data_IF_466495255462
#
_entry.id   IF_466495255462
#
_cell.length_a   1.000
_cell.length_b   1.000
_cell.length_c   1.000
_cell.angle_alpha   90.00
_cell.angle_beta   90.00
_cell.angle_gamma   90.00
#
_symmetry.space_group_name_H-M   'P 1'
#
loop_
_entity.id
_entity.type
_entity.pdbx_description
1 polymer ?
#
# COMPACT_ATOMS: atom_id res chain seq x y z
N UNK A 1 -5.19 -18.94 2.23
CA UNK A 1 -5.73 -17.59 2.61
C UNK A 1 -4.90 -16.04 2.75
N UNK A 2 -3.71 -16.57 2.23
CA UNK A 2 -3.13 -15.38 3.04
C UNK A 2 -2.11 -14.49 1.48
N UNK A 3 -2.21 -15.33 0.20
CA UNK A 3 -1.99 -14.72 -1.03
C UNK A 3 -3.21 -13.21 -1.13
N UNK A 4 -4.48 -13.68 -1.13
CA UNK A 4 -5.51 -12.46 -1.20
C UNK A 4 -5.45 -11.62 -0.32
N UNK A 5 -4.77 -11.39 0.97
CA UNK A 5 -4.70 -10.21 1.70
C UNK A 5 -3.49 -9.28 0.97
N UNK A 6 -2.30 -10.35 0.64
CA UNK A 6 -1.15 -9.24 -0.28
C UNK A 6 -1.49 -8.95 -1.32
N UNK A 7 -2.37 -9.27 -2.19
CA UNK A 7 -3.02 -8.99 -3.34
C UNK A 7 -3.84 -7.66 -3.21
N UNK A 8 -4.63 -7.83 -2.22
CA UNK A 8 -5.73 -6.39 -1.65
C UNK A 8 -4.48 -5.49 -0.74
N UNK A 9 -3.61 -5.34 -0.19
CA UNK A 9 -2.58 -4.77 0.20
C UNK A 9 -1.41 -3.81 -0.76
N UNK A 10 -1.46 -4.91 -2.08
CA UNK A 10 -1.10 -4.35 -2.74
C UNK A 10 -1.40 -3.34 -3.83
N UNK A 11 -2.54 -3.67 -4.01
CA UNK A 11 -3.78 -3.11 -4.67
C UNK A 11 -3.94 -1.49 -4.12
N UNK A 12 -4.27 -1.74 -2.65
CA UNK A 12 -4.19 -0.45 -1.61
C UNK A 12 -3.05 0.44 -1.97
N UNK A 13 -2.08 -0.04 -1.81
CA UNK A 13 -0.78 0.65 -1.83
C UNK A 13 -0.78 1.76 -3.47
N UNK A 14 -1.19 0.81 -4.44
CA UNK A 14 -1.27 1.38 -5.62
C UNK A 14 -2.39 2.44 -6.00
N UNK A 15 -3.60 2.26 -5.07
CA UNK A 15 -4.32 2.98 -4.96
C UNK A 15 -4.24 4.46 -4.21
N UNK A 16 -3.25 4.21 -3.48
CA UNK A 16 -2.49 5.51 -2.65
C UNK A 16 -1.50 5.94 -3.66
N UNK A 17 -1.72 5.66 -4.62
CA UNK A 17 -0.48 6.12 -5.57
C UNK A 17 0.50 6.19 -4.98
N UNK A 18 0.99 5.23 -3.95
CA UNK A 18 2.71 4.72 -3.19
C UNK A 18 3.19 3.35 -4.31
N UNK A 19 4.24 3.48 -4.82
CA UNK A 19 4.95 2.85 -5.11
C UNK A 19 5.14 1.04 -4.73
N UNK A 20 4.20 0.47 -5.45
CA UNK A 20 4.45 -1.34 -5.01
C UNK A 20 5.42 -1.68 -5.17
N UNK A 21 5.53 -1.55 -6.36
CA UNK A 21 6.89 -1.92 -7.16
C UNK A 21 8.62 -1.68 -5.95
N UNK A 22 7.94 -1.21 -5.10
CA UNK A 22 9.61 -0.24 -4.68
C UNK A 22 9.30 -0.72 -3.41
N UNK A 23 8.14 -1.65 -3.12
CA UNK A 23 7.85 -2.88 -1.53
C UNK A 23 9.21 -3.51 -1.51
N UNK A 24 9.58 -4.24 -2.80
CA UNK A 24 10.91 -5.09 -2.24
C UNK A 24 12.13 -4.47 -2.32
N UNK A 25 12.40 -3.62 -3.28
CA UNK A 25 13.73 -2.31 -3.13
C UNK A 25 13.60 -1.79 -1.76
N UNK A 26 13.02 -1.26 -0.97
CA UNK A 26 12.89 -0.24 -0.56
C UNK A 26 11.47 -0.24 0.15
N UNK A 27 11.60 -1.15 0.84
CA UNK A 27 9.69 -1.33 2.20
C UNK A 27 9.65 0.18 3.19
N UNK A 28 10.88 1.05 3.46
CA UNK A 28 10.20 2.05 4.18
C UNK A 28 9.69 2.77 3.59
N UNK A 29 9.92 3.36 2.20
CA UNK A 29 9.51 4.27 1.63
C UNK A 29 7.93 4.03 1.23
N UNK A 30 7.81 2.91 1.05
CA UNK A 30 6.12 2.39 0.95
C UNK A 30 5.39 2.25 1.96
N UNK A 31 6.18 2.38 2.93
CA UNK A 31 5.20 2.14 4.14
C UNK A 31 5.22 3.67 4.60
N UNK A 32 6.00 4.68 4.42
CA UNK A 32 6.09 5.82 5.10
C UNK A 32 4.80 6.79 4.07
N UNK A 33 4.77 6.37 2.86
CA UNK A 33 3.80 6.57 2.14
C UNK A 33 2.75 6.19 2.33
N UNK A 34 2.15 4.84 3.16
CA UNK A 34 1.03 4.53 3.22
C UNK A 34 0.72 5.48 4.29
N UNK A 35 1.31 5.48 5.05
CA UNK A 35 1.27 6.57 6.58
C UNK A 35 1.26 7.97 6.74
N UNK A 36 1.50 8.40 5.43
CA UNK A 36 1.05 10.03 4.63
C UNK A 36 0.02 9.77 4.32
N UNK A 37 -0.64 8.72 3.70
CA UNK A 37 -1.99 8.79 3.38
C UNK A 37 -2.85 9.24 3.90
N UNK A 38 -4.13 10.10 3.94
CA UNK A 38 -5.36 9.97 4.41
C UNK A 38 -5.62 9.04 4.89
N UNK A 39 -6.28 8.78 6.04
CA UNK A 39 -7.02 7.56 6.53
C UNK A 39 -8.43 7.32 5.69
N UNK A 40 -8.92 8.59 5.35
CA UNK A 40 -10.35 8.84 4.44
C UNK A 40 -9.72 7.66 3.37
N UNK A 41 -9.18 7.62 2.68
CA UNK A 41 -9.03 7.09 1.67
C UNK A 41 -8.50 5.34 1.67
N UNK A 42 -7.77 5.50 2.80
CA UNK A 42 -7.60 4.00 3.13
C UNK A 42 -8.99 3.50 3.68
N UNK A 43 -10.01 4.27 4.36
CA UNK A 43 -11.41 3.89 4.89
C UNK A 43 -12.46 3.58 3.78
N UNK A 44 -11.95 3.81 2.32
CA UNK A 44 -13.13 3.74 1.33
C UNK A 44 -12.55 2.35 0.30
N UNK A 45 -11.74 1.58 0.49
CA UNK A 45 -11.57 0.69 -0.11
C UNK A 45 -11.50 -0.23 0.97
#
# INVERSE_FOLDING_TARGET
TSEKAVEIGKALINDCNCNVSMLSDSPLTVMACMRAVDAKTISVQ
#
